data_IF_113246558394
#
_entry.id   IF_113246558394
#
_cell.length_a   1.000
_cell.length_b   1.000
_cell.length_c   1.000
_cell.angle_alpha   90.00
_cell.angle_beta   90.00
_cell.angle_gamma   90.00
#
_symmetry.space_group_name_H-M   'P 1'
#
loop_
_entity.id
_entity.type
_entity.pdbx_description
1 polymer ?
#
# COMPACT_ATOMS: atom_id res chain seq x y z
N UNK A 1 45.62 31.92 3.77
CA UNK A 1 44.75 31.48 5.60
C UNK A 1 43.54 30.39 4.23
N UNK A 2 43.67 29.39 4.20
CA UNK A 2 42.44 28.53 3.58
C UNK A 2 41.78 27.99 4.67
N UNK A 3 40.80 28.29 4.61
CA UNK A 3 39.15 27.91 5.73
C UNK A 3 38.32 26.81 4.97
N UNK A 4 38.99 25.49 4.68
CA UNK A 4 38.36 24.22 3.84
C UNK A 4 37.25 23.94 5.20
N UNK A 5 36.22 24.88 4.83
CA UNK A 5 34.85 23.97 5.33
C UNK A 5 34.50 22.34 5.31
N UNK A 6 35.01 21.51 5.94
CA UNK A 6 35.01 20.32 5.60
C UNK A 6 33.25 20.20 6.28
N UNK A 7 32.55 19.95 4.84
CA UNK A 7 30.70 19.58 5.62
C UNK A 7 30.87 18.15 5.85
N UNK A 8 30.34 18.22 7.15
CA UNK A 8 29.97 16.81 7.45
C UNK A 8 29.18 15.92 6.49
N UNK A 9 29.78 14.79 6.07
CA UNK A 9 28.82 13.92 5.17
C UNK A 9 28.63 13.19 6.74
N UNK A 10 27.06 13.04 6.55
CA UNK A 10 26.18 12.06 7.60
C UNK A 10 26.59 10.74 7.03
N UNK A 11 26.40 9.56 8.41
CA UNK A 11 26.77 8.77 8.04
C UNK A 11 26.27 7.47 7.19
N UNK A 12 26.43 7.68 5.79
CA UNK A 12 25.31 7.07 3.97
C UNK A 12 24.83 5.30 4.49
N UNK A 13 26.14 4.74 5.33
CA UNK A 13 26.34 3.10 5.64
C UNK A 13 24.83 2.76 5.67
N UNK A 14 24.73 3.27 7.30
CA UNK A 14 23.61 2.98 8.16
C UNK A 14 22.23 2.54 7.35
N UNK A 15 21.98 3.62 6.27
CA UNK A 15 20.59 3.43 6.52
C UNK A 15 19.89 2.68 5.12
N UNK A 16 21.31 2.26 4.10
CA UNK A 16 21.70 1.20 3.12
C UNK A 16 21.54 -0.35 3.34
N UNK A 17 22.37 -0.34 4.63
CA UNK A 17 22.44 -1.48 5.36
C UNK A 17 21.03 -2.36 5.78
N UNK A 18 20.76 -1.46 7.04
CA UNK A 18 19.49 -1.48 6.96
C UNK A 18 17.85 -1.75 6.61
N UNK A 19 18.10 -1.34 5.61
CA UNK A 19 16.80 -1.64 4.62
C UNK A 19 16.48 -2.92 4.21
N UNK A 20 17.41 -4.27 4.04
CA UNK A 20 18.00 -4.76 3.69
C UNK A 20 17.10 -6.00 5.15
N UNK A 21 17.03 -5.90 6.18
CA UNK A 21 16.38 -7.00 7.17
C UNK A 21 15.17 -7.12 7.22
N UNK A 22 13.97 -6.09 7.32
CA UNK A 22 12.80 -5.94 7.52
C UNK A 22 12.17 -5.49 6.46
N UNK A 23 11.84 -6.52 5.84
CA UNK A 23 11.02 -6.39 4.26
C UNK A 23 9.53 -6.54 4.81
N UNK A 24 8.78 -5.87 5.84
CA UNK A 24 7.76 -5.78 6.01
C UNK A 24 6.90 -4.42 6.31
N UNK A 25 5.80 -4.05 6.33
CA UNK A 25 5.25 -2.86 6.26
C UNK A 25 4.31 -3.23 7.56
N UNK A 26 3.96 -2.65 8.40
CA UNK A 26 2.66 -2.21 9.23
C UNK A 26 2.13 -1.59 9.17
N UNK A 27 0.70 -1.58 8.00
CA UNK A 27 -0.18 -1.14 7.39
C UNK A 27 -1.39 -1.14 8.72
N UNK A 28 -1.60 0.07 9.03
CA UNK A 28 -2.79 0.27 9.64
C UNK A 28 -4.43 -0.62 9.06
N UNK A 29 -5.03 -1.28 9.90
CA UNK A 29 -6.27 -2.18 9.56
C UNK A 29 -7.10 -1.32 8.97
N UNK A 30 -6.94 0.48 9.27
CA UNK A 30 -7.92 1.09 8.31
C UNK A 30 -7.65 1.28 7.16
N UNK A 31 -6.43 1.72 6.78
CA UNK A 31 -5.56 1.89 5.88
C UNK A 31 -6.12 0.87 4.60
N UNK A 32 -5.96 -0.69 5.17
CA UNK A 32 -6.57 -1.87 4.75
C UNK A 32 -8.10 -1.37 3.76
N UNK A 33 -8.25 -2.04 2.62
CA UNK A 33 -9.36 -2.32 1.65
C UNK A 33 -10.08 -0.48 1.70
N UNK A 34 -9.37 0.29 1.87
CA UNK A 34 -9.26 1.74 1.57
C UNK A 34 -10.76 1.81 0.50
N UNK A 35 -11.51 2.80 0.09
CA UNK A 35 -12.27 3.23 -0.94
C UNK A 35 -12.12 4.44 -1.39
N UNK A 36 -11.77 4.21 -2.67
CA UNK A 36 -11.48 5.55 -3.43
C UNK A 36 -12.88 6.52 -3.76
N UNK A 37 -12.70 7.56 -3.38
CA UNK A 37 -13.93 8.82 -3.75
C UNK A 37 -13.62 9.11 -5.47
N UNK A 38 -12.32 9.77 -5.66
CA UNK A 38 -12.00 10.17 -6.83
C UNK A 38 -10.56 9.94 -6.92
N UNK A 39 -10.46 9.76 -8.62
CA UNK A 39 -9.45 9.29 -8.86
C UNK A 39 -9.15 7.29 -9.22
N UNK A 40 -8.35 6.81 -9.42
CA UNK A 40 -8.34 5.37 -9.56
C UNK A 40 -6.68 5.08 -8.40
N UNK A 41 -6.97 3.80 -7.65
CA UNK A 41 -5.52 3.36 -7.72
C UNK A 41 -5.74 2.44 -7.87
N UNK A 42 -4.13 2.64 -9.20
CA UNK A 42 -3.63 1.81 -9.48
C UNK A 42 -2.75 0.50 -8.71
N UNK A 43 -1.93 -0.74 -9.72
CA UNK A 43 -1.40 -1.25 -8.64
C UNK A 43 0.07 -0.64 -8.62
N UNK A 44 0.12 0.18 -9.25
CA UNK A 44 1.79 0.43 -8.78
C UNK A 44 1.94 2.06 -8.01
N UNK A 45 0.46 2.64 -7.94
CA UNK A 45 0.26 4.08 -7.03
C UNK A 45 -0.33 3.14 -5.10
N UNK A 46 -0.44 2.06 -5.50
CA UNK A 46 -1.50 1.27 -4.28
C UNK A 46 0.49 0.27 -3.52
N UNK A 47 1.17 0.48 -4.86
CA UNK A 47 2.87 -0.12 -4.07
C UNK A 47 3.55 0.80 -3.10
N UNK A 48 3.74 1.76 -4.21
CA UNK A 48 3.81 3.16 -4.45
C UNK A 48 3.49 3.79 -2.84
N UNK A 49 2.26 3.95 -2.35
CA UNK A 49 2.01 4.31 -1.19
C UNK A 49 2.31 2.95 -0.22
N UNK A 50 2.61 2.00 -0.36
CA UNK A 50 2.73 0.81 0.96
C UNK A 50 4.59 1.18 1.14
N UNK A 51 5.24 2.04 -0.29
CA UNK A 51 6.45 1.62 0.16
C UNK A 51 6.50 3.36 0.75
N UNK A 52 6.14 4.22 0.69
CA UNK A 52 6.01 5.45 0.98
C UNK A 52 5.76 5.20 2.51
N UNK A 53 4.90 4.69 2.83
CA UNK A 53 4.25 4.32 4.29
C UNK A 53 5.85 3.66 5.10
N UNK A 54 6.50 2.45 4.32
CA UNK A 54 7.55 1.97 5.12
C UNK A 54 8.55 2.62 5.08
N UNK A 55 9.22 3.62 4.53
CA UNK A 55 10.00 4.39 4.40
C UNK A 55 9.62 5.35 5.62
N UNK A 56 8.45 6.03 5.81
CA UNK A 56 8.07 6.94 6.91
C UNK A 56 8.20 6.00 8.34
N UNK A 57 7.75 5.37 8.48
CA UNK A 57 8.09 4.36 9.59
C UNK A 57 9.46 3.95 10.10
N UNK A 58 10.53 3.89 9.08
CA UNK A 58 11.63 3.04 9.21
C UNK A 58 12.26 4.64 9.56
N UNK A 59 12.07 5.77 8.78
CA UNK A 59 12.73 6.96 9.16
C UNK A 59 12.22 7.52 11.22
N UNK A 60 11.07 7.38 11.65
CA UNK A 60 10.21 7.64 12.31
C UNK A 60 10.13 9.04 13.08
N UNK A 61 10.54 10.02 11.96
CA UNK A 61 10.09 11.42 12.10
C UNK A 61 10.21 12.06 10.57
N UNK A 62 9.70 13.18 9.77
CA UNK A 62 9.57 14.08 9.17
C UNK A 62 11.40 15.15 9.18
N UNK A 63 11.53 15.78 8.72
CA UNK A 63 12.95 16.31 8.26
C UNK A 63 14.31 15.69 8.38
N UNK A 64 14.29 14.27 8.64
CA UNK A 64 15.10 13.11 8.90
C UNK A 64 15.85 13.23 7.37
N UNK A 65 17.40 13.33 7.23
CA UNK A 65 17.61 12.80 5.67
C UNK A 65 17.69 14.33 4.61
N UNK A 66 17.15 15.08 4.98
CA UNK A 66 16.60 15.79 4.30
C UNK A 66 18.43 16.42 3.16
N UNK A 67 17.68 16.34 1.99
CA UNK A 67 19.74 16.55 1.45
C UNK A 67 19.87 17.77 1.14
N UNK A 68 18.98 19.00 1.73
CA UNK A 68 19.18 20.78 1.71
C UNK A 68 18.61 20.67 3.08
N UNK A 69 19.16 21.20 4.47
CA UNK A 69 18.43 21.51 5.54
C UNK A 69 17.79 22.92 5.42
N UNK A 70 16.39 23.33 5.59
CA UNK A 70 15.44 24.27 5.49
C UNK A 70 14.31 23.64 6.17
N UNK A 71 13.75 24.89 6.31
CA UNK A 71 12.75 24.96 7.49
C UNK A 71 11.67 24.29 6.30
N UNK A 72 11.06 25.00 4.94
CA UNK A 72 10.35 23.96 4.34
C UNK A 72 10.57 22.72 4.42
N UNK A 73 11.81 22.53 4.53
CA UNK A 73 12.44 20.49 4.33
C UNK A 73 11.75 19.86 5.44
N UNK A 74 12.17 20.86 6.70
CA UNK A 74 11.53 19.80 8.04
C UNK A 74 10.28 18.82 8.05
N UNK A 75 9.19 19.54 7.20
CA UNK A 75 7.59 18.81 6.93
C UNK A 75 7.65 17.64 6.05
N UNK A 76 8.89 17.30 5.42
CA UNK A 76 8.78 15.93 4.66
C UNK A 76 10.10 14.82 5.33
N UNK A 77 9.05 13.31 5.03
CA UNK A 77 9.99 12.60 4.91
C UNK A 77 11.13 12.52 3.26
N UNK A 78 12.50 11.83 3.62
CA UNK A 78 13.19 12.20 2.15
C UNK A 78 13.69 11.27 2.83
N UNK A 79 13.69 10.59 1.16
CA UNK A 79 14.22 9.35 0.54
C UNK A 79 14.61 9.39 -1.00
N UNK A 80 15.90 8.75 -0.89
CA UNK A 80 16.50 8.36 -2.25
C UNK A 80 15.36 8.04 -3.02
N UNK A 81 15.37 8.64 -4.36
CA UNK A 81 14.59 8.19 -5.86
C UNK A 81 14.74 6.83 -5.95
N UNK A 82 16.13 6.39 -6.14
CA UNK A 82 16.35 5.06 -6.20
C UNK A 82 15.79 3.95 -5.73
N UNK A 83 16.02 4.24 -4.34
CA UNK A 83 15.32 3.53 -3.09
C UNK A 83 13.69 3.69 -3.27
N UNK A 84 13.05 4.43 -3.59
CA UNK A 84 11.40 4.36 -3.61
C UNK A 84 11.41 3.51 -4.99
N UNK A 85 11.93 3.67 -6.29
CA UNK A 85 12.06 2.91 -7.38
C UNK A 85 12.30 1.06 -7.08
N UNK A 86 13.84 0.97 -6.52
CA UNK A 86 13.87 -0.21 -6.14
C UNK A 86 12.50 -0.81 -5.44
N UNK A 87 12.40 -0.15 -4.28
CA UNK A 87 11.35 -0.89 -2.57
C UNK A 87 10.04 -1.27 -3.75
N UNK A 88 9.58 -0.34 -4.97
CA UNK A 88 8.23 -0.70 -5.15
C UNK A 88 8.00 -1.62 -6.65
N UNK A 89 9.42 -2.28 -6.84
CA UNK A 89 9.66 -3.06 -8.00
C UNK A 89 9.69 -2.34 -9.23
N UNK A 90 9.98 -0.75 -9.21
CA UNK A 90 9.73 0.07 -10.51
C UNK A 90 10.83 -0.01 -11.09
N UNK A 91 10.85 -0.68 -12.61
CA UNK A 91 12.21 -1.01 -13.30
C UNK A 91 12.56 -0.01 -14.28
N UNK A 92 11.58 0.75 -14.06
CA UNK A 92 11.90 2.35 -15.36
C UNK A 92 13.06 3.13 -15.09
N UNK A 93 13.54 4.20 -15.49
CA UNK A 93 14.51 4.87 -14.96
C UNK A 93 13.41 6.33 -15.29
N UNK A 94 12.48 6.11 -15.70
CA UNK A 94 11.73 7.64 -15.91
C UNK A 94 11.17 8.04 -15.15
N UNK A 95 12.06 9.40 -14.28
CA UNK A 95 11.42 9.61 -13.17
C UNK A 95 10.30 10.78 -13.73
N UNK A 96 10.00 11.16 -14.73
CA UNK A 96 8.58 11.74 -15.23
C UNK A 96 7.24 11.29 -14.67
N UNK A 97 7.63 9.50 -15.01
CA UNK A 97 6.38 8.48 -14.64
C UNK A 97 6.80 8.43 -13.65
N UNK A 98 7.57 8.33 -12.59
CA UNK A 98 7.35 8.54 -11.30
C UNK A 98 6.20 9.67 -10.44
N UNK A 99 6.95 10.95 -11.15
CA UNK A 99 6.34 11.97 -10.71
C UNK A 99 4.64 11.99 -10.92
N UNK A 100 4.24 11.75 -11.88
CA UNK A 100 2.90 11.00 -12.13
C UNK A 100 2.17 10.31 -11.57
N UNK A 101 2.69 9.35 -11.03
CA UNK A 101 2.37 8.13 -9.94
C UNK A 101 2.05 8.91 -8.35
N UNK A 102 3.26 9.59 -7.93
CA UNK A 102 3.41 10.82 -6.82
C UNK A 102 1.86 11.74 -6.82
N UNK A 103 1.54 11.95 -7.92
CA UNK A 103 0.80 13.19 -8.26
C UNK A 103 -0.66 12.49 -8.17
N UNK A 104 -0.94 11.00 -8.40
CA UNK A 104 -2.02 10.11 -8.76
C UNK A 104 -2.14 10.30 -7.07
N UNK A 105 -1.11 9.62 -6.14
CA UNK A 105 -1.37 9.83 -5.04
C UNK A 105 -1.73 10.79 -3.90
N UNK A 106 -1.53 12.16 -4.22
CA UNK A 106 -2.15 13.18 -4.53
C UNK A 106 -3.32 13.45 -4.44
N UNK A 107 -3.79 13.05 -5.77
CA UNK A 107 -5.45 13.45 -6.09
C UNK A 107 -6.10 12.46 -5.75
N UNK A 108 -5.89 11.60 -5.32
CA UNK A 108 -6.87 10.43 -4.95
C UNK A 108 -7.48 10.99 -3.85
N UNK A 109 -8.88 10.79 -3.28
CA UNK A 109 -9.59 11.29 -2.50
C UNK A 109 -9.84 9.73 -1.84
N UNK A 110 -9.83 9.74 -0.38
CA UNK A 110 -10.53 8.81 0.03
C UNK A 110 -11.21 8.79 1.15
N UNK A 111 -12.50 8.46 1.61
CA UNK A 111 -13.36 9.12 2.64
C UNK A 111 -13.28 8.28 3.48
N UNK A 112 -13.45 8.58 4.85
CA UNK A 112 -13.84 8.24 5.90
C UNK A 112 -15.15 8.55 6.42
N UNK A 113 -16.05 7.85 7.16
CA UNK A 113 -17.18 8.06 7.66
C UNK A 113 -17.62 7.63 9.27
N UNK A 114 -17.67 8.02 10.27
CA UNK A 114 -18.68 7.61 11.67
C UNK A 114 -20.23 8.07 11.56
N UNK A 115 -19.91 7.82 12.89
CA UNK A 115 -21.21 8.32 13.46
C UNK A 115 -21.30 10.34 13.81
N UNK A 116 -20.03 10.64 13.53
CA UNK A 116 -19.83 11.90 14.43
C UNK A 116 -18.96 12.85 13.26
N UNK A 117 -18.38 12.65 12.17
CA UNK A 117 -17.44 13.26 11.09
C UNK A 117 -17.67 12.20 9.87
N UNK A 118 -17.34 13.18 8.97
CA UNK A 118 -16.88 12.90 7.50
C UNK A 118 -16.02 13.52 7.39
N UNK A 119 -15.16 12.46 6.36
CA UNK A 119 -13.57 13.33 6.37
C UNK A 119 -13.23 12.52 5.09
N UNK A 120 -12.71 13.79 4.02
CA UNK A 120 -12.28 13.45 2.34
C UNK A 120 -10.88 13.76 2.62
N UNK A 121 -9.98 13.20 2.60
CA UNK A 121 -8.18 13.29 2.79
C UNK A 121 -7.81 12.69 0.87
N UNK A 122 -6.86 13.05 0.84
CA UNK A 122 -5.70 12.77 0.02
C UNK A 122 -4.85 11.47 0.81
N UNK A 123 -4.10 10.64 -0.19
CA UNK A 123 -3.16 9.59 -0.12
C UNK A 123 -1.92 10.63 0.29
N UNK A 124 -1.46 11.50 -0.07
CA UNK A 124 -0.29 12.30 0.21
C UNK A 124 -0.98 13.85 0.43
N UNK A 125 -0.06 15.06 1.26
CA UNK A 125 -1.03 16.18 1.43
C UNK A 125 0.70 17.02 0.48
N UNK A 126 1.12 16.33 0.39
CA UNK A 126 2.66 17.48 -0.73
C UNK A 126 3.51 15.68 -0.85
N UNK A 127 4.44 16.30 -2.06
CA UNK A 127 5.26 15.71 -2.18
C UNK A 127 6.57 16.84 -3.09
N UNK A 128 7.73 16.64 -3.15
CA UNK A 128 8.86 17.11 -3.83
C UNK A 128 10.05 16.59 -4.30
N UNK A 129 11.04 17.01 -5.29
CA UNK A 129 11.91 16.34 -5.30
C UNK A 129 13.33 17.15 -5.19
N UNK A 130 14.38 17.28 -4.91
CA UNK A 130 15.44 17.69 -4.79
C UNK A 130 16.49 16.89 -5.11
N UNK A 131 17.47 17.69 -5.53
CA UNK A 131 18.74 17.23 -6.05
C UNK A 131 20.05 18.17 -5.73
N UNK A 132 20.79 18.09 -4.62
CA UNK A 132 21.68 19.00 -4.45
C UNK A 132 22.72 19.70 -4.95
N UNK A 133 23.22 18.98 -6.46
CA UNK A 133 23.51 19.32 -6.94
C UNK A 133 23.03 20.10 -8.56
N UNK A 134 21.63 20.55 -7.84
CA UNK A 134 20.39 21.01 -9.06
C UNK A 134 19.85 20.27 -9.68
N UNK A 135 18.71 20.25 -9.84
CA UNK A 135 17.82 19.63 -10.76
C UNK A 135 17.48 19.41 -11.89
N UNK A 136 18.53 20.18 -12.74
CA UNK A 136 18.91 19.44 -14.19
C UNK A 136 20.15 19.69 -14.53
N UNK A 137 21.00 19.04 -13.29
CA UNK A 137 22.52 18.03 -13.24
C UNK A 137 22.00 17.13 -14.09
N UNK A 138 22.75 16.48 -14.71
CA UNK A 138 23.08 14.98 -15.05
C UNK A 138 23.74 14.09 -13.93
N UNK A 139 24.32 14.69 -12.82
CA UNK A 139 25.26 14.19 -11.89
C UNK A 139 24.40 14.77 -10.15
N UNK A 140 24.77 13.35 -9.79
CA UNK A 140 24.01 13.71 -8.08
C UNK A 140 22.56 12.94 -7.71
N UNK A 141 22.17 12.43 -6.71
CA UNK A 141 21.06 11.44 -5.91
C UNK A 141 19.60 12.82 -6.10
N UNK A 142 18.76 12.24 -6.56
CA UNK A 142 17.74 12.54 -6.70
C UNK A 142 16.63 12.19 -5.33
N UNK A 143 16.95 13.22 -4.54
CA UNK A 143 16.13 12.77 -3.53
C UNK A 143 14.32 13.03 -3.77
N UNK A 144 13.13 11.80 -2.90
CA UNK A 144 11.85 12.43 -3.00
C UNK A 144 11.77 12.75 -1.78
N UNK A 145 11.03 14.21 -1.06
CA UNK A 145 10.41 14.52 -0.37
C UNK A 145 8.83 14.13 -0.14
N UNK A 146 8.33 13.90 0.66
CA UNK A 146 6.65 13.70 0.44
C UNK A 146 6.14 13.65 2.02
N UNK A 147 5.03 14.18 2.12
CA UNK A 147 4.53 14.09 3.38
C UNK A 147 2.45 13.62 3.27
N UNK A 148 2.44 13.05 4.32
CA UNK A 148 1.15 12.77 4.19
C UNK A 148 0.23 13.74 5.16
N UNK A 149 -1.29 13.80 5.02
CA UNK A 149 -2.36 14.46 5.88
C UNK A 149 -2.00 14.17 7.38
N UNK A 150 -2.54 14.70 8.26
CA UNK A 150 -2.35 14.85 9.88
C UNK A 150 -2.51 13.21 10.25
N UNK A 151 -3.69 13.10 9.87
CA UNK A 151 -4.73 11.64 9.93
C UNK A 151 -3.91 10.67 9.29
N UNK A 152 -3.87 10.56 8.22
CA UNK A 152 -2.86 9.47 7.42
C UNK A 152 -1.33 9.39 8.23
N UNK A 153 -0.82 10.14 8.65
CA UNK A 153 0.36 10.27 8.65
C UNK A 153 0.39 9.57 10.16
N UNK A 154 -1.17 9.92 11.49
CA UNK A 154 -1.01 9.42 12.64
C UNK A 154 -0.96 7.57 12.33
N UNK A 155 -1.91 7.76 11.24
CA UNK A 155 -2.26 6.03 11.21
C UNK A 155 -0.83 5.26 10.40
N UNK A 156 -0.15 6.25 9.62
CA UNK A 156 0.99 5.35 9.09
C UNK A 156 2.28 5.32 10.54
N UNK A 157 2.27 6.28 11.47
CA UNK A 157 3.27 5.95 12.54
C UNK A 157 3.18 5.47 13.76
N UNK A 158 1.78 5.52 13.65
CA UNK A 158 1.52 4.84 15.25
C UNK A 158 0.17 4.37 15.13
N UNK A 159 0.09 3.06 13.96
CA UNK A 159 -0.99 2.31 14.00
C UNK A 159 -1.84 1.28 15.38
N UNK A 160 -3.05 1.64 15.79
CA UNK A 160 -3.59 1.11 16.90
C UNK A 160 -3.70 -0.23 16.68
N UNK A 161 -4.56 -0.41 15.64
CA UNK A 161 -4.47 -1.96 14.87
C UNK A 161 -3.73 -1.93 13.60
N UNK A 162 -2.97 -3.15 13.39
CA UNK A 162 -2.09 -3.04 12.42
C UNK A 162 -1.74 -4.18 11.40
N UNK A 163 -1.33 -5.00 10.02
CA UNK A 163 -1.40 -6.01 9.51
C UNK A 163 -0.27 -5.84 9.33
N UNK A 164 0.88 -6.82 9.40
CA UNK A 164 2.38 -6.26 8.94
C UNK A 164 2.41 -7.42 7.32
N UNK A 165 2.45 -6.76 6.43
CA UNK A 165 2.25 -7.16 4.84
C UNK A 165 3.87 -7.44 4.61
N UNK A 166 4.49 -8.21 3.81
CA UNK A 166 6.01 -8.62 3.35
C UNK A 166 5.76 -7.62 1.42
N UNK A 167 6.61 -7.13 1.54
CA UNK A 167 6.90 -6.32 0.49
C UNK A 167 7.51 -7.51 -0.58
N UNK A 168 8.21 -8.57 -0.19
CA UNK A 168 7.87 -9.83 -1.17
C UNK A 168 7.23 -10.51 -2.04
N UNK A 169 5.81 -10.56 -1.62
CA UNK A 169 4.50 -10.48 -2.26
C UNK A 169 4.50 -9.75 -2.70
N UNK A 170 4.01 -8.34 -2.29
CA UNK A 170 3.59 -7.13 -2.94
C UNK A 170 4.21 -7.08 -4.16
N UNK A 171 5.72 -6.94 -4.36
CA UNK A 171 6.40 -7.03 -5.92
C UNK A 171 5.85 -8.04 -7.28
N UNK A 172 5.43 -9.26 -6.58
CA UNK A 172 5.56 -10.29 -7.37
C UNK A 172 3.55 -10.01 -7.85
N UNK A 173 2.80 -9.14 -7.18
CA UNK A 173 2.06 -8.76 -8.40
C UNK A 173 1.70 -8.04 -9.17
N UNK A 174 0.84 -8.57 -10.28
CA UNK A 174 0.45 -8.06 -11.34
C UNK A 174 -0.75 -7.30 -11.52
N UNK A 175 -1.78 -7.26 -10.47
CA UNK A 175 -3.46 -6.43 -10.45
C UNK A 175 -3.38 -5.72 -9.13
N UNK A 176 -3.81 -4.57 -9.31
CA UNK A 176 -4.48 -3.99 -8.10
C UNK A 176 -5.14 -4.49 -7.34
N UNK A 177 -6.32 -5.27 -7.30
CA UNK A 177 -7.09 -6.10 -7.33
C UNK A 177 -6.60 -7.17 -6.67
N UNK A 178 -5.69 -7.70 -6.91
CA UNK A 178 -5.18 -8.95 -6.16
C UNK A 178 -3.82 -8.39 -5.08
N UNK A 179 -3.22 -7.44 -5.21
CA UNK A 179 -2.55 -6.60 -4.33
C UNK A 179 -3.64 -6.25 -2.79
N UNK A 180 -5.06 -5.66 -3.46
CA UNK A 180 -5.99 -5.11 -2.52
C UNK A 180 -6.28 -6.63 -1.77
N UNK A 181 -6.73 -7.74 -2.22
CA UNK A 181 -7.16 -8.51 -1.85
C UNK A 181 -6.34 -9.22 -0.69
N UNK A 182 -5.01 -9.14 -1.24
CA UNK A 182 -3.76 -10.23 -0.01
C UNK A 182 -3.67 -8.97 1.24
N UNK A 183 -4.36 -7.81 0.93
CA UNK A 183 -3.94 -6.97 1.94
C UNK A 183 -5.12 -7.36 3.14
N UNK A 184 -6.44 -7.35 2.45
CA UNK A 184 -7.77 -7.79 3.33
C UNK A 184 -7.73 -8.79 4.00
N UNK A 185 -7.19 -10.24 3.02
CA UNK A 185 -7.23 -11.18 3.66
C UNK A 185 -6.48 -11.09 4.66
N UNK A 186 -5.11 -10.82 4.74
CA UNK A 186 -4.07 -10.76 5.18
C UNK A 186 -4.68 -10.34 6.93
N UNK A 187 -4.90 -9.22 7.05
CA UNK A 187 -5.87 -8.79 8.14
C UNK A 187 -6.54 -9.89 9.32
N UNK A 188 -7.11 -10.58 8.11
CA UNK A 188 -8.03 -11.64 8.42
C UNK A 188 -7.65 -13.23 8.97
N UNK A 189 -6.71 -13.38 8.62
CA UNK A 189 -5.55 -14.50 8.90
C UNK A 189 -5.19 -14.56 10.33
N UNK A 190 -5.49 -13.93 11.29
CA UNK A 190 -5.12 -14.06 12.84
C UNK A 190 -6.73 -14.13 13.16
N UNK A 191 -8.01 -13.98 12.74
CA UNK A 191 -9.15 -13.92 13.40
C UNK A 191 -9.78 -15.91 13.48
N UNK A 192 -10.36 -16.17 14.59
CA UNK A 192 -10.58 -17.69 14.87
C UNK A 192 -11.15 -18.43 13.79
N UNK A 193 -11.92 -17.28 13.17
CA UNK A 193 -12.79 -17.71 11.90
C UNK A 193 -12.40 -18.72 10.91
N UNK A 194 -10.99 -17.43 10.64
CA UNK A 194 -10.23 -17.16 9.18
C UNK A 194 -11.11 -16.70 7.88
N UNK A 195 -12.18 -16.08 8.41
CA UNK A 195 -13.20 -15.88 7.41
C UNK A 195 -13.37 -13.80 7.77
N UNK A 196 -13.09 -13.31 6.56
CA UNK A 196 -13.06 -12.10 6.18
C UNK A 196 -15.02 -11.67 6.09
N UNK A 197 -14.84 -10.19 6.22
CA UNK A 197 -16.41 -9.59 6.60
C UNK A 197 -17.73 -10.34 5.40
N UNK A 198 -18.79 -10.13 6.10
CA UNK A 198 -19.54 -10.83 4.76
C UNK A 198 -20.16 -9.30 4.67
N UNK A 199 -19.79 -9.09 3.48
CA UNK A 199 -20.31 -7.57 2.84
C UNK A 199 -21.49 -7.66 1.32
N UNK A 200 -21.78 -7.35 1.52
CA UNK A 200 -22.74 -7.37 -0.43
C UNK A 200 -21.00 -7.17 -1.31
N UNK A 201 -21.06 -7.88 -2.43
CA UNK A 201 -20.21 -7.75 -3.68
C UNK A 201 -19.73 -6.52 -4.03
N UNK A 202 -20.42 -5.57 -3.76
CA UNK A 202 -20.45 -4.28 -4.53
C UNK A 202 -19.41 -3.16 -3.45
N UNK A 203 -19.38 -3.81 -2.21
CA UNK A 203 -18.62 -3.10 -1.78
C UNK A 203 -17.01 -3.77 -1.24
N UNK A 204 -17.04 -5.23 -1.70
CA UNK A 204 -15.78 -5.81 -2.04
C UNK A 204 -15.81 -5.24 -3.47
N UNK A 205 -16.07 -5.21 -4.44
CA UNK A 205 -15.56 -4.34 -5.61
C UNK A 205 -15.18 -2.91 -5.32
N UNK A 206 -15.75 -2.08 -4.54
CA UNK A 206 -15.12 -0.81 -4.46
C UNK A 206 -14.00 -1.09 -3.69
N UNK A 207 -13.78 -2.06 -2.70
CA UNK A 207 -11.95 -1.90 -2.06
C UNK A 207 -11.24 -2.53 -2.71
N UNK A 208 -11.60 -3.70 -3.57
CA UNK A 208 -10.23 -4.21 -4.56
C UNK A 208 -9.93 -3.61 -6.01
N UNK A 209 -10.90 -3.09 -6.68
CA UNK A 209 -10.93 -2.40 -7.69
C UNK A 209 -10.02 -1.68 -7.77
N UNK A 210 -10.47 -0.27 -7.30
CA UNK A 210 -8.89 1.16 -7.11
C UNK A 210 -10.47 1.78 -7.81
N UNK A 211 -11.28 1.61 -8.69
CA UNK A 211 -12.03 2.67 -9.01
C UNK A 211 -13.06 3.51 -7.84
N UNK A 212 -13.67 4.58 -8.50
CA UNK A 212 -14.44 5.06 -7.32
C UNK A 212 -15.60 4.37 -7.48
N UNK A 213 -15.59 4.64 -5.72
CA UNK A 213 -16.69 3.17 -4.86
C UNK A 213 -18.02 4.22 -5.65
N UNK A 214 -18.89 3.43 -4.98
CA UNK A 214 -20.53 3.85 -5.58
C UNK A 214 -20.83 3.94 -7.05
N UNK A 215 -19.83 3.85 -8.24
CA UNK A 215 -19.80 3.62 -9.04
C UNK A 215 -19.62 2.84 -10.45
N UNK A 216 -20.27 2.47 -11.32
CA UNK A 216 -19.79 2.28 -12.54
C UNK A 216 -19.59 0.34 -12.73
N UNK A 217 -20.87 0.21 -11.61
CA UNK A 217 -20.63 -1.69 -11.38
C UNK A 217 -20.79 -2.38 -12.40
N UNK A 218 -19.92 -3.77 -12.67
CA UNK A 218 -20.05 -4.46 -13.95
C UNK A 218 -21.43 -5.22 -13.55
N UNK A 219 -22.20 -6.28 -14.17
CA UNK A 219 -22.93 -6.84 -13.88
C UNK A 219 -21.86 -8.09 -12.42
N UNK A 220 -22.51 -8.81 -11.28
CA UNK A 220 -21.80 -9.29 -10.63
C UNK A 220 -21.00 -10.49 -11.52
N UNK A 221 -21.38 -11.41 -12.42
CA UNK A 221 -20.84 -12.49 -13.46
C UNK A 221 -19.53 -12.05 -14.10
N UNK A 222 -19.70 -10.90 -14.33
CA UNK A 222 -18.42 -10.04 -15.71
C UNK A 222 -17.67 -10.05 -13.98
N UNK A 223 -17.59 -8.54 -13.07
CA UNK A 223 -17.16 -8.86 -12.14
C UNK A 223 -16.24 -10.18 -11.20
N UNK A 224 -17.12 -11.04 -10.89
CA UNK A 224 -16.61 -12.11 -10.32
C UNK A 224 -15.61 -12.78 -11.86
N UNK A 225 -15.68 -12.76 -12.74
CA UNK A 225 -15.06 -13.53 -14.02
C UNK A 225 -13.37 -12.79 -14.09
N UNK A 226 -13.74 -11.34 -14.29
CA UNK A 226 -12.50 -10.24 -14.64
C UNK A 226 -11.89 -9.46 -13.37
N UNK A 227 -12.50 -9.52 -12.18
CA UNK A 227 -11.66 -9.12 -11.54
C UNK A 227 -11.70 -10.20 -9.94
N UNK A 228 -12.81 -11.05 -9.83
CA UNK A 228 -12.22 -11.82 -8.12
C UNK A 228 -11.68 -13.04 -8.41
N UNK A 229 -11.98 -13.84 -9.49
CA UNK A 229 -11.43 -14.95 -9.80
C UNK A 229 -9.82 -14.82 -10.08
N UNK A 230 -9.63 -14.18 -10.92
CA UNK A 230 -8.47 -13.65 -11.40
C UNK A 230 -7.50 -13.19 -9.91
N UNK A 231 -8.08 -12.23 -9.24
CA UNK A 231 -7.02 -11.81 -7.81
C UNK A 231 -6.86 -12.85 -7.27
N UNK A 232 -8.08 -13.79 -7.06
CA UNK A 232 -7.83 -15.53 -5.98
C UNK A 232 -6.94 -16.28 -6.46
N UNK A 233 -6.76 -16.23 -7.78
CA UNK A 233 -5.95 -17.35 -8.33
C UNK A 233 -4.57 -16.74 -7.88
N UNK A 234 -4.19 -15.15 -8.52
CA UNK A 234 -2.82 -14.43 -8.22
C UNK A 234 -2.23 -14.79 -6.55
N UNK A 235 -3.21 -14.06 -5.84
CA UNK A 235 -3.07 -14.67 -4.51
C UNK A 235 -2.55 -15.48 -4.11
N UNK A 236 -3.46 -16.74 -4.53
CA UNK A 236 -2.98 -18.31 -3.90
C UNK A 236 -1.73 -18.80 -4.79
N UNK A 237 -1.34 -17.84 -5.67
CA UNK A 237 -0.09 -18.06 -6.72
C UNK A 237 1.11 -18.16 -6.04
N UNK A 238 1.07 -16.48 -5.87
CA UNK A 238 2.36 -15.56 -4.93
C UNK A 238 2.61 -15.58 -3.90
N UNK A 239 1.29 -15.99 -3.40
CA UNK A 239 1.34 -15.45 -1.14
C UNK A 239 1.83 -16.94 -0.83
N UNK A 240 1.87 -16.78 0.76
CA UNK A 240 1.55 -17.91 1.86
C UNK A 240 0.23 -18.16 2.37
N UNK A 241 -0.73 -17.57 2.12
CA UNK A 241 -2.20 -17.76 2.06
C UNK A 241 -2.93 -18.11 0.97
N UNK A 242 -3.91 -18.92 1.04
CA UNK A 242 -5.20 -19.57 -0.05
C UNK A 242 -6.09 -18.75 0.55
N UNK A 243 -6.99 -18.53 -0.46
CA UNK A 243 -8.17 -17.84 -0.55
C UNK A 243 -9.31 -18.48 -1.29
N UNK A 244 -10.67 -18.67 -0.76
CA UNK A 244 -11.55 -19.04 -1.57
C UNK A 244 -12.51 -18.30 -1.60
N UNK A 245 -13.34 -17.67 -2.43
CA UNK A 245 -14.59 -17.17 -2.50
C UNK A 245 -16.11 -17.82 -2.44
N UNK A 246 -16.62 -17.62 -1.25
CA UNK A 246 -17.73 -17.88 -0.74
C UNK A 246 -18.79 -16.94 -1.02
N UNK A 247 -19.92 -17.77 -1.95
CA UNK A 247 -21.01 -17.08 -2.31
C UNK A 247 -22.22 -17.02 -1.42
N UNK A 248 -22.54 -16.12 -0.62
CA UNK A 248 -23.86 -16.66 -0.04
C UNK A 248 -25.56 -15.71 -0.64
N UNK A 249 -26.21 -16.46 -1.72
CA UNK A 249 -27.80 -15.94 -2.15
C UNK A 249 -28.52 -15.87 -0.95
N UNK A 250 -28.77 -14.10 -1.20
CA UNK A 250 -30.23 -13.91 -0.43
C UNK A 250 -31.40 -14.14 -1.23
N UNK A 251 -32.11 -15.17 -0.85
CA UNK A 251 -33.57 -15.81 -1.23
C UNK A 251 -33.63 -16.04 -3.08
N UNK A 252 -35.03 -15.99 -3.67
CA UNK A 252 -34.89 -16.88 -4.90
C UNK A 252 -35.12 -15.52 -5.78
N UNK A 253 -34.84 -14.78 -5.54
CA UNK A 253 -35.27 -13.02 -6.33
C UNK A 253 -34.70 -11.90 -5.93
N UNK A 254 -33.89 -11.83 -4.85
CA UNK A 254 -33.08 -10.58 -4.72
C UNK A 254 -31.41 -10.71 -5.44
N UNK A 255 -31.17 -9.19 -5.75
CA UNK A 255 -30.05 -9.42 -6.64
C UNK A 255 -28.72 -9.23 -5.90
N UNK A 256 -29.19 -9.28 -3.80
CA UNK A 256 -27.91 -8.96 -3.25
C UNK A 256 -27.49 -10.72 -3.31
N UNK A 257 -26.39 -10.40 -3.93
CA UNK A 257 -25.11 -11.64 -3.74
C UNK A 257 -23.99 -11.21 -2.06
N UNK A 258 -23.45 -11.83 -1.43
CA UNK A 258 -23.05 -11.81 -0.12
C UNK A 258 -21.84 -12.46 -0.66
N UNK A 259 -20.53 -11.57 -0.24
CA UNK A 259 -19.59 -12.70 -0.68
C UNK A 259 -18.47 -12.84 0.41
N UNK A 260 -18.08 -14.00 1.34
CA UNK A 260 -17.14 -14.32 2.13
C UNK A 260 -16.12 -14.81 1.11
N UNK A 261 -14.83 -14.28 1.80
CA UNK A 261 -13.19 -15.23 1.04
C UNK A 261 -13.01 -15.76 3.12
N UNK A 262 -13.01 -17.18 2.56
CA UNK A 262 -12.28 -18.14 3.29
C UNK A 262 -10.66 -18.09 3.20
N UNK A 263 -10.33 -18.18 4.38
CA UNK A 263 -8.74 -18.11 4.41
C UNK A 263 -8.30 -19.84 4.79
N UNK A 264 -8.19 -20.56 3.95
CA UNK A 264 -7.55 -22.11 3.97
C UNK A 264 -6.35 -22.06 4.07
N UNK A 265 -5.72 -22.22 4.77
CA UNK A 265 -4.21 -22.68 5.03
C UNK A 265 -3.89 -24.28 4.81
N UNK A 266 -3.79 -24.73 3.37
CA UNK A 266 -3.61 -25.93 3.05
C UNK A 266 -2.54 -26.93 3.19
N UNK A 267 -1.89 -27.79 4.71
CA UNK A 267 -1.49 -28.63 4.37
C UNK A 267 -2.40 -30.14 4.38
N UNK A 268 -1.79 -30.75 3.87
CA UNK A 268 -2.42 -32.00 2.92
C UNK A 268 -2.84 -32.88 3.54
N UNK A 269 -4.45 -33.01 3.57
CA UNK A 269 -5.02 -34.36 4.16
C UNK A 269 -5.04 -34.45 5.63
N UNK A 270 -5.84 -33.22 6.05
CA UNK A 270 -6.43 -33.58 7.73
C UNK A 270 -7.64 -32.67 7.54
N UNK A 271 -8.89 -32.85 8.51
CA UNK A 271 -9.57 -31.55 8.85
C UNK A 271 -9.47 -31.28 10.41
N UNK A 272 -8.20 -30.31 10.39
CA UNK A 272 -8.10 -28.84 11.54
C UNK A 272 -7.08 -27.96 10.80
N UNK A 273 -8.12 -26.91 11.03
CA UNK A 273 -7.45 -25.66 10.72
C UNK A 273 -6.24 -25.15 12.02
N UNK A 274 -5.29 -25.07 11.83
CA UNK A 274 -4.00 -25.00 12.14
C UNK A 274 -2.97 -24.15 11.10
N UNK A 275 -2.92 -22.80 11.53
CA UNK A 275 -1.81 -21.76 10.86
C UNK A 275 -0.42 -22.97 10.99
N UNK A 276 -0.22 -23.10 9.69
CA UNK A 276 1.36 -23.42 9.44
C UNK A 276 2.05 -22.40 8.05
N UNK A 277 3.46 -21.55 8.77
CA UNK A 277 3.37 -21.49 7.53
C UNK A 277 4.67 -22.17 6.40
N UNK A 278 4.27 -21.89 5.31
CA UNK A 278 5.52 -22.40 4.55
C UNK A 278 6.61 -21.71 4.84
N UNK A 279 7.50 -23.27 5.19
CA UNK A 279 9.02 -22.76 5.48
C UNK A 279 9.96 -23.20 3.89
N UNK A 280 10.09 -22.45 2.90
CA UNK A 280 10.72 -22.87 1.84
C UNK A 280 12.15 -22.51 2.37
#
# INVERSE_FOLDING_TARGET
>A
MDKSSKRAIAPFDDYAQGVSESRELRKSNEAIGLRVRKGKLTLLSRKMFNVLMHHAQKLGSPGRNAPVVTEANKKYFWVPLADLARDAAYESNDTKRLKEYLQELKDIRIISEDNVQWTSQSLLSAFTLANPNGLKSRGGQIWVGFAFPPEVEAAVMRPDQYTNLAFVYQNQFRSGASLALYEICRRFLTNPSQLTARLPWTEWFDSVSGNPAGQGYPEYKIAKRDTFKPAIAEVNSVTDINIELIEHKLGRRVSERVVRIDLNLTWGNFYFIRLVRRFR
#
